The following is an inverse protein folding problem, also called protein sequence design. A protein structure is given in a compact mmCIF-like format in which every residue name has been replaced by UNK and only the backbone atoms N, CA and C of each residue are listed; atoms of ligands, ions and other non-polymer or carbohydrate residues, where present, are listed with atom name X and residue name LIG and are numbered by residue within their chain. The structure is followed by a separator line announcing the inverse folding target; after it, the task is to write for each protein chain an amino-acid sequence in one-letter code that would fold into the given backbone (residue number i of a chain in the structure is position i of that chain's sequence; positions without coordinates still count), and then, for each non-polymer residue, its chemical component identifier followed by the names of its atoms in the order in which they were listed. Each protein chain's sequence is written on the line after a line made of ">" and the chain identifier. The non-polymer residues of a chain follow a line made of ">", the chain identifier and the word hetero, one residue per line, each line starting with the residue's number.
data_IF_005240516087
#
_entry.id   IF_005240516087
#
_cell.length_a   1.000
_cell.length_b   1.000
_cell.length_c   1.000
_cell.angle_alpha   90.00
_cell.angle_beta   90.00
_cell.angle_gamma   90.00
#
_symmetry.space_group_name_H-M   'P 1'
#
loop_
_entity.id
_entity.type
_entity.pdbx_description
1 polymer ?
#
# COMPACT_ATOMS: atom_id res chain seq x y z
N UNK A 1 25.74 -3.61 -11.02
CA UNK A 1 24.89 -3.23 -9.64
C UNK A 1 24.11 -2.24 -10.49
N UNK A 2 23.10 -1.90 -10.69
CA UNK A 2 21.67 -1.44 -11.32
C UNK A 2 21.85 -0.03 -10.30
N UNK A 3 21.76 1.42 -10.64
CA UNK A 3 21.44 2.61 -10.02
C UNK A 3 20.86 2.24 -8.89
N UNK A 4 20.84 2.56 -7.95
CA UNK A 4 19.76 2.53 -6.85
C UNK A 4 18.96 3.78 -7.28
N UNK A 5 17.22 3.19 -7.70
CA UNK A 5 16.08 4.30 -8.30
C UNK A 5 16.10 5.27 -7.18
N UNK A 6 15.93 6.17 -7.19
CA UNK A 6 15.63 7.67 -6.49
C UNK A 6 14.63 7.66 -5.72
N UNK A 7 14.31 7.50 -4.57
CA UNK A 7 13.03 7.30 -3.54
C UNK A 7 12.18 9.25 -3.99
N UNK A 8 11.49 8.88 -5.03
CA UNK A 8 10.97 9.82 -5.81
C UNK A 8 9.05 9.97 -5.61
N UNK A 9 8.39 11.11 -5.33
CA UNK A 9 6.74 10.30 -5.17
C UNK A 9 6.31 9.79 -6.44
N UNK A 10 6.43 9.85 -7.43
CA UNK A 10 6.24 8.79 -8.72
C UNK A 10 6.91 7.54 -8.49
N UNK A 11 8.12 7.49 -8.20
CA UNK A 11 8.17 5.62 -7.88
C UNK A 11 7.34 5.30 -6.34
N UNK A 12 7.15 6.17 -5.50
CA UNK A 12 6.15 5.74 -4.07
C UNK A 12 5.20 5.44 -4.56
N UNK A 13 4.35 6.25 -5.69
CA UNK A 13 3.31 5.97 -6.33
C UNK A 13 2.63 4.57 -7.15
N UNK A 14 4.25 4.43 -7.79
CA UNK A 14 4.05 3.28 -8.59
C UNK A 14 4.11 1.89 -8.17
N UNK A 15 5.20 2.16 -6.81
CA UNK A 15 5.09 1.25 -5.62
C UNK A 15 3.43 0.57 -5.27
N UNK A 16 3.08 1.92 -4.99
CA UNK A 16 1.54 1.82 -4.45
C UNK A 16 0.60 0.89 -5.20
N UNK A 17 0.85 1.04 -6.33
CA UNK A 17 -0.13 0.70 -7.87
C UNK A 17 0.30 -0.76 -7.39
N UNK A 18 1.40 -1.21 -7.45
CA UNK A 18 1.93 -2.48 -7.89
C UNK A 18 1.52 -3.40 -6.23
N UNK A 19 1.93 -2.56 -5.20
CA UNK A 19 1.33 -3.70 -3.89
C UNK A 19 -0.29 -3.93 -3.99
N UNK A 20 -1.16 -2.81 -4.17
CA UNK A 20 -2.21 -2.78 -4.80
C UNK A 20 -3.25 -4.07 -5.13
N UNK A 21 -2.11 -3.71 -6.33
CA UNK A 21 -2.25 -5.15 -7.87
C UNK A 21 -2.10 -6.33 -7.38
N UNK A 22 -1.28 -6.45 -6.44
CA UNK A 22 -0.84 -7.88 -6.10
C UNK A 22 -2.06 -8.31 -4.67
N UNK A 23 -2.95 -7.37 -3.64
CA UNK A 23 -4.18 -7.58 -3.12
C UNK A 23 -4.97 -7.84 -3.92
N UNK A 24 -5.31 -7.26 -5.12
CA UNK A 24 -6.41 -7.50 -5.73
C UNK A 24 -6.34 -8.83 -6.34
N UNK A 25 -5.45 -8.92 -6.40
CA UNK A 25 -4.75 -10.66 -7.83
C UNK A 25 -5.40 -11.68 -6.77
N UNK A 26 -4.68 -11.51 -5.55
CA UNK A 26 -4.74 -12.28 -4.34
C UNK A 26 -6.35 -13.03 -3.88
N UNK A 27 -6.89 -11.25 -3.66
CA UNK A 27 -8.41 -11.95 -3.43
C UNK A 27 -9.21 -12.46 -4.72
N UNK A 28 -8.95 -12.14 -6.10
CA UNK A 28 -9.41 -12.78 -7.17
C UNK A 28 -9.31 -14.31 -6.97
N UNK A 29 -8.04 -14.68 -7.00
CA UNK A 29 -8.00 -16.20 -6.48
C UNK A 29 -8.51 -17.46 -5.03
N UNK A 30 -9.00 -16.04 -4.68
CA UNK A 30 -9.99 -16.94 -3.36
C UNK A 30 -9.48 -16.45 -1.81
N UNK A 31 -8.31 -15.62 -2.06
CA UNK A 31 -7.86 -15.43 -0.46
C UNK A 31 -8.93 -14.35 -0.03
N UNK A 32 -8.95 -14.77 1.49
CA UNK A 32 -9.56 -13.81 2.33
C UNK A 32 -9.49 -12.44 2.38
N UNK A 33 -9.60 -11.75 1.93
CA UNK A 33 -9.17 -9.93 2.12
C UNK A 33 -8.66 -9.45 2.92
N UNK A 34 -9.12 -9.58 4.14
CA UNK A 34 -8.63 -9.16 5.60
C UNK A 34 -7.21 -10.61 6.04
N UNK A 35 -7.24 -11.85 5.52
CA UNK A 35 -6.24 -12.70 5.32
C UNK A 35 -4.52 -12.05 4.87
N UNK A 36 -5.09 -11.33 3.41
CA UNK A 36 -4.22 -11.00 2.75
C UNK A 36 -3.61 -9.80 3.26
N UNK A 37 -4.15 -8.38 3.60
CA UNK A 37 -4.08 -7.48 4.08
C UNK A 37 -3.22 -7.77 5.34
N UNK A 38 -3.49 -8.42 6.49
CA UNK A 38 -2.79 -8.62 7.48
C UNK A 38 -1.59 -9.37 7.23
N UNK A 39 -1.59 -10.39 6.45
CA UNK A 39 -0.19 -10.93 6.08
C UNK A 39 0.70 -9.62 5.39
N UNK A 40 -0.07 -8.80 3.92
CA UNK A 40 1.20 -7.97 3.67
C UNK A 40 1.12 -7.13 4.15
N UNK A 41 1.10 -6.43 5.55
CA UNK A 41 0.83 -5.89 6.82
C UNK A 41 2.39 -6.36 7.63
N UNK A 42 1.96 -7.48 8.01
CA UNK A 42 3.21 -8.11 8.32
C UNK A 42 4.94 -8.33 7.77
N UNK A 43 4.53 -8.93 6.77
CA UNK A 43 5.62 -9.17 5.41
C UNK A 43 6.69 -7.77 5.19
N UNK A 44 5.59 -6.31 5.11
CA UNK A 44 6.26 -5.23 5.35
C UNK A 44 6.81 -4.48 6.31
N UNK A 45 6.25 -5.25 7.85
CA UNK A 45 7.01 -4.60 9.26
C UNK A 45 8.33 -5.55 9.26
N UNK A 46 8.42 -6.48 8.95
CA UNK A 46 9.51 -8.09 9.03
C UNK A 46 10.36 -7.23 8.03
N UNK A 47 10.12 -7.06 7.26
CA UNK A 47 11.17 -6.62 6.29
C UNK A 47 12.06 -4.87 6.59
N UNK A 48 11.28 -4.20 6.59
CA UNK A 48 11.16 -2.87 7.40
C UNK A 48 12.38 -3.57 8.73
N UNK A 49 11.83 -4.06 9.61
CA UNK A 49 12.22 -4.44 11.03
C UNK A 49 13.82 -5.03 10.77
N UNK A 50 14.41 -5.75 9.55
CA UNK A 50 15.29 -6.42 9.23
C UNK A 50 16.49 -4.99 8.39
N UNK A 51 15.58 -4.49 7.82
CA UNK A 51 16.61 -3.28 7.12
C UNK A 51 16.85 -2.18 8.04
N UNK A 52 16.11 -1.64 9.23
CA UNK A 52 16.15 -0.75 10.32
C UNK A 52 16.41 -0.87 11.86
N UNK A 53 15.97 -1.93 11.96
CA UNK A 53 15.52 -2.57 13.46
C UNK A 53 14.79 -3.03 14.22
N UNK A 54 14.41 -3.59 15.06
CA UNK A 54 12.60 -3.97 15.20
C UNK A 54 12.40 -2.68 16.16
N UNK A 55 13.41 -2.14 17.10
CA UNK A 55 12.86 -0.77 17.94
C UNK A 55 12.18 0.28 16.91
N UNK A 56 13.09 0.09 15.38
CA UNK A 56 12.73 1.42 14.63
C UNK A 56 11.80 1.16 13.81
N UNK A 57 11.46 0.22 13.71
CA UNK A 57 10.30 -0.78 12.58
C UNK A 57 8.79 -0.50 13.50
N UNK A 58 9.01 -0.56 15.02
CA UNK A 58 7.66 -0.39 15.95
C UNK A 58 7.37 1.14 16.46
N UNK A 59 8.96 1.90 16.47
CA UNK A 59 8.58 3.62 16.45
C UNK A 59 7.64 3.92 15.43
N UNK A 60 8.07 3.63 14.09
CA UNK A 60 7.57 3.98 12.55
C UNK A 60 5.74 3.26 12.67
N UNK A 61 5.57 2.52 12.89
CA UNK A 61 4.15 2.22 13.11
C UNK A 61 3.63 2.85 14.19
N UNK A 62 4.38 3.29 15.40
CA UNK A 62 3.44 3.98 16.56
C UNK A 62 3.13 5.44 15.69
N UNK A 63 4.51 6.04 15.12
CA UNK A 63 4.03 7.36 14.30
C UNK A 63 3.10 7.27 13.26
N UNK A 64 2.73 6.18 12.41
CA UNK A 64 1.88 6.18 11.59
C UNK A 64 0.30 5.95 12.38
N UNK A 65 0.03 5.03 13.24
CA UNK A 65 -0.84 5.06 13.98
C UNK A 65 -1.50 6.49 14.85
N UNK A 66 -0.43 7.04 15.07
CA UNK A 66 -0.80 8.76 15.60
C UNK A 66 -1.10 9.93 14.63
N UNK A 67 -0.91 9.67 13.10
CA UNK A 67 -0.76 10.50 12.29
C UNK A 67 -2.52 10.31 11.63
N UNK A 68 -2.57 8.93 11.43
CA UNK A 68 -4.12 8.13 10.95
C UNK A 68 -4.89 8.71 12.14
N UNK A 69 -4.79 8.61 13.84
CA UNK A 69 -5.55 9.08 14.69
C UNK A 69 -6.00 10.77 15.03
N UNK A 70 -5.03 11.80 14.34
CA UNK A 70 -5.17 12.87 14.02
C UNK A 70 -5.65 13.56 13.02
N UNK A 71 -5.98 12.70 11.84
CA UNK A 71 -6.18 12.63 10.62
C UNK A 71 -8.19 12.70 11.33
N UNK A 72 -8.18 11.49 11.87
CA UNK A 72 -9.74 11.48 11.62
C UNK A 72 -9.66 12.20 12.91
N UNK A 73 -9.31 13.02 13.49
CA UNK A 73 -9.76 14.26 14.72
C UNK A 73 -9.97 14.98 13.54
N UNK A 74 -9.42 15.97 12.93
CA UNK A 74 -9.62 16.98 11.96
C UNK A 74 -10.65 16.87 10.81
N UNK A 75 -10.84 15.67 10.65
CA UNK A 75 -11.90 15.60 9.57
C UNK A 75 -13.46 15.56 10.53
N UNK A 76 -13.57 15.04 11.69
CA UNK A 76 -14.65 15.12 12.60
C UNK A 76 -14.24 16.16 13.24
N UNK A 77 -13.59 17.11 13.22
CA UNK A 77 -13.58 18.48 13.77
C UNK A 77 -14.73 19.54 12.20
N UNK A 78 -14.36 18.90 11.00
CA UNK A 78 -14.48 19.73 9.92
C UNK A 78 -15.98 19.76 9.33
N UNK A 79 -15.93 18.09 10.07
CA UNK A 79 -17.75 17.52 10.23
C UNK A 79 -18.65 18.82 11.14
N UNK A 80 -17.90 18.72 12.36
CA UNK A 80 -18.75 19.18 13.78
C UNK A 80 -18.79 20.92 13.14
N UNK A 81 -17.82 21.36 12.42
CA UNK A 81 -17.96 23.01 11.49
C UNK A 81 -18.83 23.31 10.72
N UNK A 82 -19.49 21.73 9.92
CA UNK A 82 -20.13 22.00 8.57
C UNK A 82 -19.50 22.17 7.25
N UNK A 83 -18.34 21.73 7.23
CA UNK A 83 -17.73 22.50 5.54
C UNK A 83 -17.89 20.69 5.07
N UNK A 84 -18.08 21.39 3.56
CA UNK A 84 -18.92 20.59 2.79
C UNK A 84 -17.74 19.26 2.38
N UNK A 85 -17.76 18.33 2.52
CA UNK A 85 -16.94 17.36 2.04
C UNK A 85 -16.94 16.72 0.54
N UNK A 86 -15.32 17.76 0.35
CA UNK A 86 -14.99 17.58 -1.23
C UNK A 86 -14.51 16.19 -0.93
N UNK A 87 -15.38 15.13 -1.19
CA UNK A 87 -15.12 13.71 -1.21
C UNK A 87 -14.49 14.11 -3.16
N UNK A 88 -12.37 14.07 -3.23
CA UNK A 88 -12.24 13.31 -4.35
C UNK A 88 -13.10 12.13 -4.92
N UNK A 89 -13.66 11.84 -5.74
CA UNK A 89 -14.42 11.36 -6.45
C UNK A 89 -13.59 10.35 -6.93
N UNK A 90 -12.88 9.55 -6.41
CA UNK A 90 -11.89 8.13 -6.95
C UNK A 90 -11.96 7.58 -8.12
N UNK A 91 -12.65 8.26 -9.34
CA UNK A 91 -12.45 7.58 -10.71
C UNK A 91 -11.10 7.35 -10.57
N UNK A 92 -10.97 6.06 -10.66
CA UNK A 92 -9.00 5.58 -11.42
C UNK A 92 -9.84 4.38 -11.55
N UNK A 93 -9.73 4.15 -13.09
CA UNK A 93 -8.79 3.70 -14.04
C UNK A 93 -9.47 4.32 -15.59
N UNK A 94 -8.76 4.86 -16.28
CA UNK A 94 -8.33 4.90 -17.71
C UNK A 94 -8.14 3.26 -17.95
N UNK A 95 -9.41 2.14 -18.79
CA UNK A 95 -9.43 1.40 -19.25
C UNK A 95 -8.26 0.82 -19.93
N UNK A 96 -6.92 1.61 -20.23
CA UNK A 96 -6.22 1.57 -20.96
C UNK A 96 -4.98 1.04 -20.35
N UNK A 97 -4.53 1.19 -18.66
CA UNK A 97 -3.68 0.74 -17.67
C UNK A 97 -3.61 -0.88 -17.77
N UNK A 98 -4.67 -1.74 -17.95
CA UNK A 98 -4.78 -2.98 -17.98
C UNK A 98 -4.10 -4.11 -18.37
N UNK A 99 -3.41 -3.48 -19.91
CA UNK A 99 -2.47 -4.32 -20.89
C UNK A 99 -1.12 -4.34 -20.89
N UNK A 100 -0.50 -3.93 -19.45
CA UNK A 100 0.89 -4.09 -19.27
C UNK A 100 1.34 -4.62 -18.04
N UNK A 101 0.60 -5.46 -17.21
CA UNK A 101 0.99 -5.86 -16.39
C UNK A 101 0.64 -7.48 -16.57
N UNK A 102 1.30 -8.49 -17.04
CA UNK A 102 1.46 -10.14 -17.09
C UNK A 102 0.38 -10.53 -15.92
N UNK A 103 -0.78 -10.90 -15.92
CA UNK A 103 -1.62 -11.10 -15.09
C UNK A 103 -1.12 -12.59 -14.30
N UNK A 104 -0.61 -13.53 -15.17
CA UNK A 104 0.66 -14.82 -14.64
C UNK A 104 1.91 -14.84 -14.02
N UNK A 105 2.21 -13.41 -13.51
CA UNK A 105 3.55 -13.10 -13.18
C UNK A 105 3.56 -13.61 -11.37
N UNK A 106 2.55 -13.90 -11.16
CA UNK A 106 2.44 -14.20 -9.51
C UNK A 106 2.63 -15.55 -9.27
N UNK A 107 2.36 -16.51 -10.45
CA UNK A 107 2.37 -18.16 -10.77
C UNK A 107 3.50 -18.44 -11.22
N UNK A 108 4.37 -17.57 -12.00
CA UNK A 108 5.88 -17.75 -12.30
C UNK A 108 6.65 -18.31 -11.27
N UNK A 109 7.46 -19.87 -11.91
CA UNK A 109 7.95 -20.78 -10.55
C UNK A 109 9.32 -20.56 -10.93
N UNK A 110 9.98 -19.54 -11.66
CA UNK A 110 10.96 -19.46 -12.50
C UNK A 110 11.61 -18.12 -11.58
N UNK A 111 11.61 -17.70 -10.41
CA UNK A 111 12.06 -16.65 -9.82
C UNK A 111 12.82 -17.42 -8.44
N UNK A 112 12.99 -18.67 -8.46
CA UNK A 112 13.88 -19.53 -7.84
C UNK A 112 14.75 -20.89 -8.34
N UNK A 113 14.96 -20.50 -9.44
CA UNK A 113 15.81 -21.41 -10.17
C UNK A 113 17.24 -21.07 -10.38
#
# INVERSE_FOLDING_TARGET
>A
MSPALDDTPEIREQLSRAWRSTLDAAVANGAPPQAVVETMVTVAHECFAEAFGATAAASYLQLLAEQLRAGERCETDALVRGQPEERPSRSFMPADAEALIDPDWPTRNDLFG
#
